data_IF_133027324736
#
_entry.id   IF_133027324736
#
_cell.length_a   1.000
_cell.length_b   1.000
_cell.length_c   1.000
_cell.angle_alpha   90.00
_cell.angle_beta   90.00
_cell.angle_gamma   90.00
#
_symmetry.space_group_name_H-M   'P 1'
#
loop_
_entity.id
_entity.type
_entity.pdbx_description
1 polymer ?
#
# COMPACT_ATOMS: atom_id res chain seq x y z
N UNK A 1 2.61 1.85 -33.86
CA UNK A 1 3.38 2.50 -32.37
C UNK A 1 2.84 2.85 -31.56
N UNK A 2 2.73 2.73 -30.09
CA UNK A 2 2.19 3.02 -29.34
C UNK A 2 2.39 3.89 -28.17
N UNK A 3 3.80 4.65 -28.57
CA UNK A 3 4.07 5.96 -27.84
C UNK A 3 4.25 6.92 -29.74
N UNK A 4 4.20 8.10 -28.97
CA UNK A 4 4.41 9.14 -30.05
C UNK A 4 5.74 10.10 -29.88
N UNK A 5 6.91 9.92 -28.60
CA UNK A 5 7.27 10.34 -28.27
C UNK A 5 8.52 9.94 -27.42
N UNK A 6 9.81 9.74 -27.28
CA UNK A 6 10.50 9.62 -26.30
C UNK A 6 10.31 9.57 -24.88
N UNK A 7 9.91 11.12 -24.69
CA UNK A 7 9.65 11.12 -23.43
C UNK A 7 8.50 10.09 -23.14
N UNK A 8 7.39 10.28 -23.61
CA UNK A 8 6.41 9.08 -23.94
C UNK A 8 6.55 8.11 -23.01
N UNK A 9 7.49 7.32 -23.89
CA UNK A 9 7.96 5.67 -23.12
C UNK A 9 8.61 6.19 -22.02
N UNK A 10 9.76 7.04 -21.94
CA UNK A 10 10.37 7.44 -20.84
C UNK A 10 9.62 7.31 -19.38
N UNK A 11 8.53 8.01 -19.53
CA UNK A 11 7.30 8.35 -18.64
C UNK A 11 6.43 7.04 -18.32
N UNK A 12 6.10 6.40 -19.69
CA UNK A 12 5.36 5.18 -19.04
C UNK A 12 6.46 3.89 -18.34
N UNK A 13 7.80 4.01 -18.66
CA UNK A 13 8.73 3.15 -17.61
C UNK A 13 8.89 3.36 -16.29
N UNK A 14 8.95 4.66 -16.33
CA UNK A 14 8.84 5.50 -14.73
C UNK A 14 7.27 4.54 -13.87
N UNK A 15 6.61 4.96 -14.75
CA UNK A 15 5.20 4.90 -14.12
C UNK A 15 5.14 3.50 -13.90
N UNK A 16 5.17 2.67 -14.48
CA UNK A 16 5.30 1.22 -14.69
C UNK A 16 6.32 0.38 -13.38
N UNK A 17 7.24 0.99 -13.04
CA UNK A 17 8.35 0.85 -11.79
C UNK A 17 7.80 1.65 -10.73
N UNK A 18 6.76 2.56 -10.35
CA UNK A 18 6.21 2.51 -9.75
C UNK A 18 5.37 2.43 -8.92
N UNK A 19 4.35 2.11 -10.17
CA UNK A 19 3.54 1.13 -9.92
C UNK A 19 3.51 -0.40 -9.31
N UNK A 20 4.53 -1.01 -9.93
CA UNK A 20 6.06 -2.16 -9.21
C UNK A 20 5.83 -1.93 -7.97
N UNK A 21 6.27 -0.43 -7.84
CA UNK A 21 6.88 -0.48 -6.06
C UNK A 21 5.35 -0.63 -5.37
N UNK A 22 4.93 0.34 -5.90
CA UNK A 22 3.42 0.27 -4.53
C UNK A 22 2.68 -0.63 -4.22
N UNK A 23 2.66 -1.62 -5.34
CA UNK A 23 2.40 -3.27 -5.36
C UNK A 23 2.93 -4.14 -4.35
N UNK A 24 4.64 -3.75 -3.94
CA UNK A 24 5.12 -4.79 -3.38
C UNK A 24 5.19 -3.82 -1.77
N UNK A 25 4.69 -2.74 -1.48
CA UNK A 25 5.00 -2.32 -0.48
C UNK A 25 3.61 -2.83 0.57
N UNK A 26 4.23 -3.50 1.84
CA UNK A 26 3.09 -3.73 2.77
C UNK A 26 1.96 -2.40 2.68
N UNK A 27 0.67 -2.86 3.64
CA UNK A 27 0.66 -4.49 3.88
C UNK A 27 0.20 -5.11 2.78
N UNK A 28 0.05 -5.57 1.20
CA UNK A 28 -0.02 -5.23 0.23
C UNK A 28 0.74 -7.05 0.68
N UNK A 29 0.23 -8.01 -0.28
CA UNK A 29 0.59 -9.59 0.45
C UNK A 29 2.02 -9.67 -0.53
N UNK A 30 2.50 -8.74 -1.44
CA UNK A 30 3.48 -8.73 -2.06
C UNK A 30 4.73 -8.14 -1.56
N UNK A 31 4.44 -7.57 -0.53
CA UNK A 31 5.53 -7.00 -0.15
C UNK A 31 6.73 -8.09 0.73
N UNK A 32 7.95 -7.72 -0.05
CA UNK A 32 9.37 -9.10 0.74
C UNK A 32 9.51 -8.92 1.77
N UNK A 33 10.26 -9.39 2.47
CA UNK A 33 10.81 -9.80 3.98
C UNK A 33 11.18 -8.68 4.89
N UNK A 34 12.10 -7.60 4.19
CA UNK A 34 12.41 -6.35 4.67
C UNK A 34 11.02 -5.81 4.75
N UNK A 35 10.40 -5.39 4.04
CA UNK A 35 9.43 -4.45 4.53
C UNK A 35 8.21 -5.22 5.10
N UNK A 36 7.84 -6.62 5.48
CA UNK A 36 7.30 -7.22 6.43
C UNK A 36 7.87 -7.09 7.77
N UNK A 37 9.20 -7.33 8.06
CA UNK A 37 9.78 -7.06 9.68
C UNK A 37 9.52 -5.35 9.87
N UNK A 38 9.65 -4.93 8.78
CA UNK A 38 9.53 -3.34 8.99
C UNK A 38 8.26 -2.80 9.66
N UNK A 39 6.84 -3.34 8.63
CA UNK A 39 5.17 -3.28 8.99
C UNK A 39 5.38 -4.09 10.38
N UNK A 40 5.94 -5.09 10.99
CA UNK A 40 5.40 -5.69 11.94
C UNK A 40 6.05 -4.63 13.38
N UNK A 41 7.44 -4.28 13.26
CA UNK A 41 7.96 -3.52 14.23
C UNK A 41 7.11 -2.05 14.22
N UNK A 42 6.67 -1.46 13.18
CA UNK A 42 5.92 -0.28 13.53
C UNK A 42 4.37 -0.78 13.66
N UNK A 43 3.65 -2.14 13.24
CA UNK A 43 2.74 -2.28 14.34
C UNK A 43 2.76 -2.24 15.54
N UNK A 44 3.76 -3.05 16.30
CA UNK A 44 3.88 -3.29 17.41
C UNK A 44 4.23 -1.56 17.90
N UNK A 45 4.81 -0.45 17.76
CA UNK A 45 4.99 0.46 17.87
C UNK A 45 3.92 1.41 17.89
N UNK A 46 3.06 1.37 16.76
CA UNK A 46 1.80 2.09 16.32
C UNK A 46 1.36 3.15 17.45
N UNK A 47 2.22 4.24 17.23
CA UNK A 47 1.65 5.63 17.95
C UNK A 47 0.14 5.93 17.08
N UNK A 48 -0.73 6.59 18.13
CA UNK A 48 -2.12 6.98 17.01
C UNK A 48 -1.21 8.94 16.83
N UNK A 49 -0.61 8.13 15.62
CA UNK A 49 0.11 9.57 14.58
C UNK A 49 0.28 9.52 12.82
N UNK A 50 0.82 10.41 12.85
CA UNK A 50 0.88 10.89 11.13
C UNK A 50 1.73 9.08 10.76
N UNK A 51 1.20 9.07 9.22
CA UNK A 51 2.41 8.13 8.85
C UNK A 51 3.68 8.33 8.59
N UNK A 52 5.05 7.87 9.30
CA UNK A 52 6.50 8.17 8.84
C UNK A 52 6.85 8.67 7.65
N UNK A 53 8.15 9.06 7.68
CA UNK A 53 8.46 9.86 6.30
C UNK A 53 9.34 8.42 5.51
N UNK A 54 8.85 8.41 4.46
CA UNK A 54 8.65 6.62 3.57
C UNK A 54 7.87 5.53 3.73
N UNK A 55 6.82 5.63 4.60
CA UNK A 55 6.08 4.79 4.31
C UNK A 55 4.68 5.50 4.09
N UNK A 56 3.93 4.67 3.34
CA UNK A 56 2.69 5.03 2.80
C UNK A 56 1.60 4.77 3.68
N UNK A 57 1.94 3.74 4.54
CA UNK A 57 0.49 3.42 5.60
C UNK A 57 0.68 3.97 7.00
N UNK A 58 -0.41 4.09 7.16
CA UNK A 58 -0.59 4.82 8.97
C UNK A 58 -1.42 3.80 9.89
N UNK A 59 -1.36 3.18 10.60
CA UNK A 59 -1.83 2.61 12.12
C UNK A 59 -3.17 3.79 12.65
N UNK A 60 -4.14 3.17 12.99
CA UNK A 60 -5.47 3.70 13.40
C UNK A 60 -5.60 2.79 14.64
N UNK A 61 -5.99 3.09 16.01
CA UNK A 61 -7.30 3.25 16.43
C UNK A 61 -8.61 2.81 16.37
N UNK A 62 -9.36 1.27 16.46
CA UNK A 62 -10.68 1.54 15.81
C UNK A 62 -11.46 0.60 17.07
N UNK A 63 -12.20 1.53 18.16
CA UNK A 63 -13.04 0.75 18.93
C UNK A 63 -12.93 -0.77 19.69
N UNK A 64 -11.94 -1.32 19.21
CA UNK A 64 -11.25 -2.64 19.46
C UNK A 64 -10.85 -3.68 18.91
N UNK A 65 -9.76 -2.59 18.38
CA UNK A 65 -8.54 -3.31 17.59
C UNK A 65 -8.27 -2.18 16.59
N UNK A 66 -6.50 -3.07 16.02
CA UNK A 66 -5.95 -1.90 15.09
C UNK A 66 -6.85 -1.80 13.65
N UNK A 67 -5.92 -0.68 12.68
CA UNK A 67 -6.32 -0.64 11.86
C UNK A 67 -5.73 -0.08 10.75
N UNK A 68 -5.41 -0.70 9.61
CA UNK A 68 -4.17 0.08 8.36
C UNK A 68 -4.88 0.59 7.64
N UNK A 69 -4.12 2.27 7.38
CA UNK A 69 -4.54 2.75 5.90
C UNK A 69 -3.39 2.80 5.18
N UNK A 70 -3.97 2.72 3.67
CA UNK A 70 -2.69 2.59 2.60
C UNK A 70 -3.14 2.88 1.51
N UNK A 71 -2.24 3.45 0.35
CA UNK A 71 -3.01 3.97 -1.03
C UNK A 71 -3.06 2.46 -1.75
N UNK A 72 -4.68 3.01 -2.59
CA UNK A 72 -4.31 1.82 -3.17
C UNK A 72 -3.47 1.68 -4.53
N UNK A 73 -2.73 0.76 -5.03
CA UNK A 73 -1.59 0.55 -5.67
C UNK A 73 -1.94 1.25 -7.58
N UNK A 74 -3.24 1.37 -7.77
CA UNK A 74 -4.08 1.83 -8.82
C UNK A 74 -4.36 3.17 -9.17
N UNK A 75 -5.09 3.62 -8.46
CA UNK A 75 -5.80 5.17 -8.37
C UNK A 75 -5.29 5.69 -6.70
N UNK A 76 -4.29 5.32 -6.04
CA UNK A 76 -4.17 6.07 -4.69
C UNK A 76 -5.11 6.29 -4.06
N UNK A 77 -6.16 6.25 -4.11
CA UNK A 77 -7.47 6.33 -2.76
C UNK A 77 -6.94 5.78 -1.72
N UNK A 78 -6.92 6.40 -0.82
CA UNK A 78 -7.34 5.64 0.73
C UNK A 78 -7.75 4.59 1.11
N UNK A 79 -7.72 3.14 1.44
CA UNK A 79 -8.31 2.00 1.85
C UNK A 79 -7.53 1.66 3.50
N UNK A 80 -8.92 1.79 3.87
CA UNK A 80 -8.22 1.01 5.50
C UNK A 80 -9.02 -0.37 5.65
N UNK A 81 -8.09 -1.53 6.22
CA UNK A 81 -8.71 -2.28 6.94
C UNK A 81 -8.00 -2.99 8.15
N UNK A 82 -8.83 -3.93 8.90
CA UNK A 82 -8.63 -4.45 9.77
C UNK A 82 -6.86 -5.05 10.17
N UNK A 83 -6.24 -5.01 10.92
CA UNK A 83 -5.13 -5.63 11.31
C UNK A 83 -5.43 -7.01 12.25
N UNK A 84 -5.24 -8.19 11.38
CA UNK A 84 -5.57 -9.25 11.51
C UNK A 84 -5.85 -10.90 10.94
N UNK A 85 -3.77 -10.37 10.04
CA UNK A 85 -3.57 -11.37 8.90
C UNK A 85 -4.45 -11.15 7.77
N UNK A 86 -4.36 -12.27 6.81
CA UNK A 86 -4.73 -11.77 5.61
C UNK A 86 -6.08 -11.59 5.35
N UNK A 87 -6.51 -10.34 4.61
CA UNK A 87 -7.48 -9.81 4.65
C UNK A 87 -8.20 -9.25 3.09
N UNK A 88 -8.91 -9.60 2.12
CA UNK A 88 -9.47 -8.97 1.06
C UNK A 88 -10.03 -7.71 1.20
N UNK A 89 -9.09 -6.92 0.44
CA UNK A 89 -9.84 -5.48 0.58
C UNK A 89 -10.06 -5.17 -1.25
N UNK A 90 -10.94 -4.40 -1.29
CA UNK A 90 -11.83 -3.35 -1.96
C UNK A 90 -11.85 -2.08 -2.47
N UNK A 91 -10.54 -1.54 -3.65
CA UNK A 91 -10.88 -0.63 -3.47
C UNK A 91 -12.21 0.49 -3.67
N UNK A 92 -12.66 1.89 -3.16
CA UNK A 92 -14.16 1.86 -3.23
C UNK A 92 -14.14 2.59 -4.61
N UNK A 93 -12.96 3.20 -4.49
CA UNK A 93 -12.98 4.28 -6.43
C UNK A 93 -12.85 2.77 -7.60
N UNK A 94 -11.64 2.94 -7.65
CA UNK A 94 -11.20 1.59 -8.91
C UNK A 94 -11.62 0.22 -8.62
N UNK A 95 -12.46 -0.07 -7.69
CA UNK A 95 -13.22 -1.44 -7.58
C UNK A 95 -11.67 -2.71 -7.86
N UNK A 96 -10.57 -2.22 -7.78
CA UNK A 96 -9.37 -3.27 -7.49
C UNK A 96 -9.48 -4.24 -6.49
N UNK A 97 -9.02 -5.47 -6.51
CA UNK A 97 -9.57 -6.17 -5.58
C UNK A 97 -7.81 -6.42 -5.03
N UNK A 98 -7.32 -6.62 -3.69
CA UNK A 98 -6.01 -6.51 -3.03
C UNK A 98 -6.20 -7.72 -2.22
N UNK A 99 -5.40 -8.86 -2.27
CA UNK A 99 -4.62 -9.39 -0.91
C UNK A 99 -3.41 -8.61 -0.30
N UNK A 100 -3.77 -8.52 0.87
CA UNK A 100 -3.49 -8.06 2.12
C UNK A 100 -2.78 -8.99 3.04
N UNK A 101 -1.99 -8.53 3.96
CA UNK A 101 -1.21 -9.42 4.62
C UNK A 101 -0.94 -8.59 6.07
N UNK A 102 -2.08 -8.17 6.95
CA UNK A 102 -1.73 -7.33 8.23
C UNK A 102 -1.29 -7.90 9.48
#
# INVERSE_FOLDING_TARGET
MWFTSAQAYTAYVKGMELARRDGQQPPLTAAGWAGRRRYARDRRHAPAGPPQPGVRYAFSPDGGGLRVSFPCPTCHQRIRVPVRGRVRARCALCRSVLECDT
#
